data_IF_088198758623
#
_entry.id   IF_088198758623
#
_cell.length_a   1.000
_cell.length_b   1.000
_cell.length_c   1.000
_cell.angle_alpha   90.00
_cell.angle_beta   90.00
_cell.angle_gamma   90.00
#
_symmetry.space_group_name_H-M   'P 1'
#
loop_
_entity.id
_entity.type
_entity.pdbx_description
1 polymer ?
#
# COMPACT_ATOMS: atom_id res chain seq x y z
N UNK A 1 17.39 10.94 -20.88
CA UNK A 1 17.78 12.05 -22.11
C UNK A 1 18.71 13.23 -21.72
N UNK A 2 19.26 13.76 -22.88
CA UNK A 2 19.79 15.05 -22.77
C UNK A 2 19.01 16.53 -22.98
N UNK A 3 18.73 17.39 -22.04
CA UNK A 3 18.06 18.80 -22.40
C UNK A 3 19.07 19.30 -23.56
N UNK A 4 18.39 20.13 -24.29
CA UNK A 4 18.72 21.60 -24.70
C UNK A 4 18.06 22.30 -24.84
N UNK A 5 18.92 23.38 -23.87
CA UNK A 5 18.30 24.22 -23.45
C UNK A 5 18.94 25.39 -24.87
N UNK A 6 17.95 26.51 -25.20
CA UNK A 6 18.53 27.16 -26.30
C UNK A 6 18.99 28.46 -25.47
N UNK A 7 20.42 28.56 -26.42
CA UNK A 7 21.19 30.21 -25.47
C UNK A 7 20.66 31.43 -26.60
N UNK A 8 20.20 32.07 -26.40
CA UNK A 8 20.00 33.10 -27.25
C UNK A 8 20.80 34.90 -26.81
N UNK A 9 22.01 34.86 -27.56
CA UNK A 9 23.33 35.11 -27.24
C UNK A 9 22.90 36.80 -27.95
N UNK A 10 22.01 37.06 -28.38
CA UNK A 10 21.67 38.62 -29.02
C UNK A 10 20.95 39.48 -28.57
N UNK A 11 20.02 38.97 -27.40
CA UNK A 11 19.31 39.91 -26.67
C UNK A 11 17.91 40.46 -27.25
N UNK A 12 17.90 40.33 -28.70
CA UNK A 12 16.65 41.17 -29.35
C UNK A 12 15.67 40.34 -30.05
N UNK A 13 14.90 39.95 -29.24
CA UNK A 13 13.28 39.38 -30.31
C UNK A 13 13.09 40.84 -31.12
N UNK A 14 12.40 40.89 -32.36
CA UNK A 14 11.95 39.22 -33.03
C UNK A 14 13.34 38.72 -33.69
N UNK A 15 14.49 39.49 -34.08
CA UNK A 15 15.41 39.00 -34.79
C UNK A 15 16.46 38.17 -34.32
N UNK A 16 16.05 36.81 -33.99
CA UNK A 16 17.00 36.16 -33.31
C UNK A 16 17.73 35.70 -34.55
N UNK A 17 19.09 35.79 -34.77
CA UNK A 17 19.99 35.66 -35.82
C UNK A 17 20.81 34.53 -35.52
N UNK A 18 21.07 33.92 -34.05
CA UNK A 18 22.03 32.61 -33.55
C UNK A 18 20.93 31.71 -32.70
N UNK A 19 20.86 31.10 -32.58
CA UNK A 19 20.57 30.06 -31.46
C UNK A 19 21.05 29.19 -31.91
N UNK A 20 21.79 28.81 -30.00
CA UNK A 20 22.98 27.62 -29.94
C UNK A 20 22.33 26.51 -29.00
N UNK A 21 22.05 25.44 -28.88
CA UNK A 21 21.89 24.88 -27.72
C UNK A 21 23.02 24.29 -27.44
N UNK A 22 23.14 24.08 -26.11
CA UNK A 22 23.87 23.41 -25.17
C UNK A 22 23.86 22.59 -24.27
N UNK A 23 24.39 21.29 -25.05
CA UNK A 23 23.74 20.00 -24.62
C UNK A 23 24.37 19.76 -22.73
N UNK A 24 23.01 20.02 -22.15
CA UNK A 24 23.48 19.76 -20.38
C UNK A 24 23.08 18.06 -20.35
N UNK A 25 24.46 17.46 -19.99
CA UNK A 25 24.86 16.06 -19.72
C UNK A 25 23.33 15.75 -18.64
N UNK A 26 23.38 14.59 -18.22
CA UNK A 26 22.33 14.09 -18.03
C UNK A 26 22.55 14.62 -16.33
N UNK A 27 21.94 14.80 -15.16
CA UNK A 27 22.46 14.45 -14.14
C UNK A 27 22.57 12.68 -13.95
N UNK A 28 23.56 12.44 -13.07
CA UNK A 28 24.24 10.91 -12.70
C UNK A 28 22.73 10.61 -13.17
N UNK A 29 22.78 9.79 -14.06
CA UNK A 29 21.68 8.74 -13.59
C UNK A 29 21.29 7.61 -11.96
N UNK A 30 20.39 8.28 -11.67
CA UNK A 30 20.08 7.30 -9.97
C UNK A 30 19.73 6.23 -9.99
N UNK A 31 20.67 5.10 -9.67
CA UNK A 31 19.88 3.47 -9.99
C UNK A 31 19.18 3.83 -8.56
N UNK A 32 17.69 3.67 -8.75
CA UNK A 32 16.65 4.05 -7.30
C UNK A 32 16.98 2.07 -7.05
N UNK A 33 17.23 1.37 -7.62
CA UNK A 33 17.13 0.14 -6.97
C UNK A 33 18.22 0.20 -6.25
N UNK A 34 19.65 0.38 -6.26
CA UNK A 34 20.51 0.40 -5.19
C UNK A 34 20.18 1.33 -4.23
N UNK A 35 19.47 2.57 -4.50
CA UNK A 35 19.21 3.72 -3.56
C UNK A 35 18.39 2.41 -2.40
N UNK A 36 17.13 1.73 -2.76
CA UNK A 36 16.11 0.91 -2.20
C UNK A 36 16.81 0.26 -1.22
N UNK A 37 17.78 -0.94 -1.92
CA UNK A 37 18.59 -1.76 -1.37
C UNK A 37 19.67 -1.36 -0.24
N UNK A 38 20.09 0.04 -0.45
CA UNK A 38 21.07 0.65 0.61
C UNK A 38 20.02 1.37 1.60
N UNK A 39 19.18 1.82 1.53
CA UNK A 39 18.10 2.20 2.64
C UNK A 39 18.30 1.17 4.01
N UNK A 40 18.36 2.37 4.98
CA UNK A 40 18.11 1.51 6.37
C UNK A 40 16.84 0.76 6.46
N UNK A 41 17.31 -0.54 7.22
CA UNK A 41 15.99 -1.57 6.92
C UNK A 41 15.11 -0.42 8.40
N UNK A 42 13.48 -0.41 8.13
CA UNK A 42 12.42 -0.48 8.78
C UNK A 42 12.09 -1.68 9.51
N UNK A 43 12.01 -1.40 10.47
CA UNK A 43 10.92 -2.50 11.34
C UNK A 43 11.94 -3.91 11.80
N UNK A 44 11.32 -4.26 12.64
CA UNK A 44 11.66 -5.89 12.53
C UNK A 44 10.37 -6.65 13.08
N UNK A 45 10.33 -8.37 12.94
CA UNK A 45 9.90 -9.51 13.08
C UNK A 45 8.48 -8.80 14.03
N UNK A 46 9.20 -8.77 15.09
CA UNK A 46 8.14 -8.56 16.51
C UNK A 46 8.03 -6.88 16.60
N UNK A 47 8.55 -6.10 15.90
CA UNK A 47 8.37 -4.78 15.95
C UNK A 47 8.19 -4.10 14.54
N UNK A 48 7.20 -4.40 13.58
CA UNK A 48 7.29 -4.17 12.30
C UNK A 48 7.05 -2.64 12.36
N UNK A 49 7.46 -1.84 11.34
CA UNK A 49 7.07 -0.58 10.69
C UNK A 49 5.56 -0.32 10.48
N UNK A 50 5.04 0.35 10.77
CA UNK A 50 3.00 0.53 10.91
C UNK A 50 3.29 1.53 9.59
N UNK A 51 2.70 1.14 8.53
CA UNK A 51 2.53 1.76 7.19
C UNK A 51 1.21 2.97 7.64
N UNK A 52 0.15 2.76 8.59
CA UNK A 52 -0.74 3.49 8.80
C UNK A 52 -0.34 5.04 10.14
N UNK A 53 0.65 4.88 10.39
CA UNK A 53 0.89 5.74 11.31
C UNK A 53 2.93 5.78 10.96
N UNK A 54 3.34 6.56 10.25
CA UNK A 54 4.84 6.32 9.83
C UNK A 54 5.87 7.41 11.01
N UNK A 55 6.36 6.28 10.75
CA UNK A 55 7.86 6.50 12.14
C UNK A 55 7.09 6.01 13.55
N UNK A 56 6.45 5.37 13.45
CA UNK A 56 6.09 4.41 14.31
C UNK A 56 6.65 2.81 14.06
N UNK A 57 7.37 2.32 15.16
CA UNK A 57 7.99 0.94 15.08
C UNK A 57 7.29 0.25 16.18
N UNK A 58 6.75 -0.79 16.74
CA UNK A 58 6.10 -1.26 17.66
C UNK A 58 5.67 -2.48 17.13
N UNK A 59 5.43 -3.65 18.76
CA UNK A 59 4.75 -4.36 18.62
C UNK A 59 3.29 -4.78 18.26
N UNK A 60 2.93 -5.52 17.04
CA UNK A 60 1.63 -5.40 16.60
C UNK A 60 0.32 -4.74 17.15
N UNK A 61 -0.11 -5.51 18.77
CA UNK A 61 -0.61 -5.12 19.14
C UNK A 61 -1.07 -3.88 19.73
N UNK A 62 0.34 -2.97 19.47
CA UNK A 62 0.75 -1.50 20.32
C UNK A 62 0.57 -1.14 19.10
N UNK A 63 0.79 -1.45 17.71
CA UNK A 63 0.09 -0.47 16.80
C UNK A 63 -0.95 0.45 16.69
N UNK A 64 -0.80 1.68 16.13
CA UNK A 64 -1.86 2.49 16.13
C UNK A 64 -2.46 3.07 14.70
N UNK A 65 -3.89 3.70 14.38
CA UNK A 65 -3.87 4.01 13.25
C UNK A 65 -4.22 5.67 13.19
N UNK A 66 -2.67 5.81 12.62
CA UNK A 66 -3.26 7.73 12.08
C UNK A 66 -3.89 8.09 10.52
N UNK A 67 -3.56 7.52 9.56
CA UNK A 67 -3.98 7.25 7.78
C UNK A 67 -4.20 5.98 7.48
N UNK A 68 -5.00 5.77 7.14
CA UNK A 68 -5.65 4.53 6.25
C UNK A 68 -5.39 4.70 4.86
N UNK A 69 -4.82 4.10 3.89
CA UNK A 69 -5.17 4.14 2.38
C UNK A 69 -5.38 2.37 1.76
N UNK A 70 -5.87 2.45 0.41
CA UNK A 70 -5.60 1.44 -0.45
C UNK A 70 -4.08 0.87 -1.37
N UNK A 71 -3.45 2.10 -1.02
CA UNK A 71 -1.62 1.88 -1.58
C UNK A 71 -0.96 2.64 -0.52
N UNK A 72 0.04 1.69 -0.43
CA UNK A 72 1.02 2.16 0.29
C UNK A 72 2.92 2.03 -0.06
N UNK A 73 3.49 2.95 0.12
CA UNK A 73 4.60 3.32 -0.47
C UNK A 73 5.77 2.55 0.57
N UNK A 74 6.65 1.43 0.56
CA UNK A 74 7.70 0.90 0.38
C UNK A 74 9.14 1.46 -0.09
N UNK A 75 9.82 2.35 0.58
CA UNK A 75 11.20 2.87 0.49
C UNK A 75 12.63 1.85 0.63
N UNK A 76 12.24 0.97 1.71
CA UNK A 76 13.34 0.41 2.08
C UNK A 76 13.29 -1.01 2.92
N UNK A 77 14.42 -2.09 2.82
CA UNK A 77 13.77 -3.44 3.06
C UNK A 77 13.22 -3.28 4.64
N UNK A 78 12.36 -4.17 4.85
CA UNK A 78 12.03 -4.34 6.44
C UNK A 78 10.99 -5.04 6.68
N UNK A 79 10.43 -5.23 7.88
CA UNK A 79 9.16 -5.95 8.43
C UNK A 79 8.08 -4.67 8.56
N UNK A 80 6.77 -4.67 8.01
CA UNK A 80 5.67 -3.89 7.64
C UNK A 80 4.32 -4.04 8.26
N UNK A 81 4.05 -3.56 8.39
CA UNK A 81 2.33 -3.78 9.24
C UNK A 81 1.64 -2.66 8.88
N UNK A 82 -0.03 -2.92 8.37
CA UNK A 82 -1.32 -2.15 7.79
C UNK A 82 -2.33 -3.15 8.98
N UNK A 83 -3.39 -2.07 8.94
CA UNK A 83 -4.22 -2.27 9.57
C UNK A 83 -5.55 -2.93 8.53
N UNK A 84 -6.33 -3.87 9.10
CA UNK A 84 -7.92 -4.51 8.31
C UNK A 84 -8.51 -3.21 8.41
N UNK A 85 -8.37 -1.70 7.56
CA UNK A 85 -9.59 -0.97 7.35
C UNK A 85 -9.60 -0.54 6.09
N UNK A 86 -11.09 -0.46 5.78
CA UNK A 86 -11.40 0.06 4.35
C UNK A 86 -10.92 0.80 3.98
N UNK A 87 -10.31 1.15 3.17
CA UNK A 87 -9.28 1.88 2.12
C UNK A 87 -8.82 3.69 2.89
N UNK A 88 -9.52 4.75 2.62
CA UNK A 88 -9.26 5.86 4.01
C UNK A 88 -9.72 5.83 5.06
N UNK A 89 -10.50 5.28 5.30
CA UNK A 89 -11.22 5.09 6.32
C UNK A 89 -10.93 5.88 7.59
N UNK A 90 -9.83 5.87 7.59
CA UNK A 90 -8.73 6.59 8.47
C UNK A 90 -8.02 8.00 8.51
N UNK A 91 -8.26 9.04 8.98
CA UNK A 91 -7.78 9.83 9.20
C UNK A 91 -7.59 11.07 10.33
N UNK A 92 -5.95 11.19 10.45
CA UNK A 92 -5.83 12.03 11.45
C UNK A 92 -5.96 11.59 12.70
N UNK A 93 -5.82 10.03 13.24
CA UNK A 93 -6.23 9.79 13.98
C UNK A 93 -8.16 9.67 14.76
N UNK A 94 -8.99 9.84 13.41
CA UNK A 94 -10.63 9.69 13.27
C UNK A 94 -10.99 9.10 12.12
N UNK A 95 -12.01 8.64 12.40
CA UNK A 95 -12.75 7.80 11.59
C UNK A 95 -13.19 8.82 10.21
N UNK A 96 -13.03 8.30 9.56
CA UNK A 96 -13.58 8.96 8.28
C UNK A 96 -15.11 8.39 7.65
N UNK A 97 -15.77 8.75 7.97
CA UNK A 97 -17.30 7.98 7.88
C UNK A 97 -17.49 8.09 6.19
N UNK A 98 -17.34 9.02 5.57
CA UNK A 98 -17.65 9.40 4.19
C UNK A 98 -16.62 8.60 3.08
N UNK A 99 -15.71 7.88 4.18
CA UNK A 99 -14.75 6.85 2.89
C UNK A 99 -15.23 5.28 3.13
N UNK A 100 -16.64 5.08 3.76
CA UNK A 100 -16.53 4.09 3.99
C UNK A 100 -18.95 3.60 3.96
N UNK A 101 -19.01 4.73 3.95
CA UNK A 101 -20.51 5.05 4.64
C UNK A 101 -20.54 6.31 3.43
N UNK A 102 -22.45 5.80 3.11
CA UNK A 102 -23.20 6.94 2.31
C UNK A 102 -23.99 7.62 3.46
N UNK A 103 -22.86 8.62 3.17
CA UNK A 103 -23.82 9.76 4.12
C UNK A 103 -24.56 10.91 3.63
N UNK A 104 -24.74 11.03 2.45
CA UNK A 104 -25.37 11.65 1.21
C UNK A 104 -26.41 12.35 1.28
N UNK A 105 -27.62 12.94 1.07
CA UNK A 105 -29.30 12.55 0.26
C UNK A 105 -28.90 13.19 -0.75
N UNK A 106 -29.03 11.97 -1.67
CA UNK A 106 -28.43 12.50 -3.54
C UNK A 106 -29.66 11.89 -3.54
N UNK A 107 -30.98 12.84 -4.25
CA UNK A 107 -31.87 12.67 -4.73
C UNK A 107 -32.03 12.51 -6.35
N UNK A 108 -30.98 12.70 -7.16
CA UNK A 108 -31.09 11.84 -8.46
C UNK A 108 -30.64 10.54 -9.10
N UNK A 109 -30.67 10.12 -9.81
CA UNK A 109 -29.98 8.94 -10.40
C UNK A 109 -28.99 7.75 -9.08
N UNK A 110 -30.06 6.97 -8.35
CA UNK A 110 -28.80 6.11 -7.44
C UNK A 110 -27.97 5.26 -7.77
N UNK A 111 -26.89 6.45 -8.40
CA UNK A 111 -25.61 5.57 -8.51
C UNK A 111 -24.95 4.97 -7.63
N UNK A 112 -25.03 5.67 -6.52
CA UNK A 112 -24.55 6.01 -5.11
C UNK A 112 -25.20 5.46 -3.84
N UNK A 113 -25.33 3.67 -3.66
CA UNK A 113 -25.90 3.19 -2.78
C UNK A 113 -25.34 2.70 -1.51
N UNK A 114 -25.12 2.94 -0.71
CA UNK A 114 -24.73 2.32 0.48
C UNK A 114 -23.23 1.43 0.14
N UNK A 115 -21.89 1.89 0.57
CA UNK A 115 -20.86 0.51 0.28
C UNK A 115 -20.81 -0.73 0.70
N UNK A 116 -20.56 -1.54 -0.10
CA UNK A 116 -21.07 -3.13 -0.04
C UNK A 116 -19.44 -3.93 0.65
N UNK A 117 -19.30 -4.92 1.53
CA UNK A 117 -17.98 -5.58 1.26
C UNK A 117 -18.49 -7.11 -0.04
N UNK A 118 -17.84 -7.63 -0.01
CA UNK A 118 -17.64 -8.58 -0.73
C UNK A 118 -18.59 -9.58 -0.96
N UNK A 119 -19.14 -9.80 0.08
CA UNK A 119 -20.80 -10.42 0.23
C UNK A 119 -21.72 -9.99 -0.12
N UNK A 120 -21.91 -8.81 -0.71
CA UNK A 120 -22.92 -7.67 -0.67
C UNK A 120 -23.53 -6.83 0.40
N UNK A 121 -22.95 -7.44 1.62
CA UNK A 121 -23.10 -6.66 3.10
C UNK A 121 -22.78 -5.13 3.36
N UNK A 122 -23.95 -4.52 3.43
CA UNK A 122 -23.52 -2.95 4.01
C UNK A 122 -22.34 -2.88 4.97
N UNK A 123 -21.54 -1.89 4.87
CA UNK A 123 -20.17 -1.56 5.68
C UNK A 123 -20.35 -0.26 6.86
N UNK A 124 -20.53 -1.01 7.71
CA UNK A 124 -21.13 -0.27 9.20
C UNK A 124 -19.97 0.24 10.01
N UNK A 125 -18.61 -0.12 9.52
CA UNK A 125 -17.55 -0.13 10.25
C UNK A 125 -16.40 0.39 9.36
N UNK A 126 -15.67 0.99 10.14
CA UNK A 126 -14.21 0.99 9.20
C UNK A 126 -13.42 -0.27 9.24
N UNK A 127 -13.34 -1.05 10.04
CA UNK A 127 -12.68 -2.19 10.13
C UNK A 127 -13.17 -3.39 9.67
N UNK A 128 -12.87 -4.21 9.20
CA UNK A 128 -13.22 -5.27 8.06
C UNK A 128 -13.26 -6.33 9.29
N UNK A 129 -13.06 -6.43 10.29
CA UNK A 129 -13.19 -7.86 11.10
C UNK A 129 -14.59 -6.92 11.88
N UNK A 130 -15.18 -6.21 12.08
CA UNK A 130 -16.40 -5.63 13.03
C UNK A 130 -17.22 -5.82 11.99
N UNK A 131 -17.17 -6.26 10.72
CA UNK A 131 -18.07 -7.43 9.87
C UNK A 131 -18.65 -8.67 10.38
N UNK A 132 -19.36 -9.42 11.08
CA UNK A 132 -19.82 -10.22 11.48
C UNK A 132 -20.28 -11.45 10.38
N UNK A 133 -20.31 -11.13 8.85
CA UNK A 133 -21.05 -11.69 7.69
C UNK A 133 -19.60 -12.48 7.16
N UNK A 134 -18.45 -11.82 7.71
CA UNK A 134 -17.21 -12.10 7.18
C UNK A 134 -16.15 -13.08 8.40
N UNK A 135 -15.32 -13.68 7.83
CA UNK A 135 -14.39 -14.64 8.83
C UNK A 135 -12.53 -14.51 8.69
N UNK A 136 -11.72 -12.97 9.02
CA UNK A 136 -10.59 -13.10 8.10
C UNK A 136 -9.80 -14.26 8.88
N UNK A 137 -8.85 -15.08 7.71
CA UNK A 137 -8.24 -16.40 8.39
C UNK A 137 -6.75 -16.24 7.52
N UNK A 138 -6.43 -15.44 6.80
CA UNK A 138 -4.84 -15.69 6.31
C UNK A 138 -5.03 -14.17 5.26
N UNK A 139 -3.97 -14.36 5.25
CA UNK A 139 -3.27 -13.01 4.43
C UNK A 139 -2.53 -13.32 3.40
N UNK A 140 -2.69 -13.35 1.92
CA UNK A 140 -1.47 -13.30 0.78
C UNK A 140 -0.97 -12.75 -0.09
N UNK A 141 0.04 -13.04 -1.04
CA UNK A 141 0.34 -12.21 -1.93
C UNK A 141 -0.92 -12.73 -3.49
N UNK A 142 -1.70 -11.90 -3.43
CA UNK A 142 -2.67 -11.82 -5.00
C UNK A 142 -1.66 -11.58 -6.43
N UNK A 143 -0.74 -10.46 -6.32
CA UNK A 143 0.09 -9.95 -7.37
C UNK A 143 1.34 -9.61 -7.33
N UNK A 144 2.05 -9.72 -8.49
CA UNK A 144 3.61 -8.81 -8.29
C UNK A 144 4.08 -8.11 -10.03
N UNK A 145 4.29 -7.27 -9.97
CA UNK A 145 4.65 -7.09 -11.75
C UNK A 145 6.32 -7.46 -11.62
N UNK A 146 7.33 -7.58 -10.33
CA UNK A 146 8.49 -7.47 -10.16
C UNK A 146 8.78 -9.66 -9.80
N UNK A 147 9.45 -10.11 -9.93
CA UNK A 147 9.47 -11.47 -9.47
C UNK A 147 9.82 -11.17 -8.00
N UNK A 148 9.69 -11.69 -6.81
CA UNK A 148 10.41 -11.47 -5.84
C UNK A 148 10.28 -10.60 -4.78
N UNK A 149 9.46 -9.23 -5.29
CA UNK A 149 9.27 -8.14 -4.28
C UNK A 149 9.03 -8.30 -3.07
N UNK A 150 7.97 -9.01 -3.21
CA UNK A 150 7.72 -9.81 -1.52
C UNK A 150 7.91 -11.70 -1.65
N UNK A 151 8.64 -12.36 -1.99
CA UNK A 151 9.06 -13.75 -1.32
C UNK A 151 7.68 -14.18 -1.28
N UNK A 152 7.25 -15.02 -2.35
CA UNK A 152 6.08 -15.87 -1.96
C UNK A 152 6.39 -17.00 -1.75
N UNK A 153 6.40 -17.45 -0.95
CA UNK A 153 6.08 -18.92 -0.46
C UNK A 153 5.03 -19.84 -0.46
N UNK A 154 4.18 -20.32 -1.46
CA UNK A 154 2.98 -21.11 -1.51
C UNK A 154 2.96 -21.88 -0.40
N UNK A 155 1.99 -21.77 0.68
CA UNK A 155 1.49 -22.96 1.63
C UNK A 155 2.11 -23.22 2.94
N UNK A 156 3.86 -22.50 2.90
CA UNK A 156 4.64 -22.99 3.86
C UNK A 156 4.48 -22.67 4.93
N UNK A 157 4.22 -23.22 6.41
CA UNK A 157 5.06 -22.50 7.90
C UNK A 157 6.26 -21.51 7.44
N UNK A 158 6.03 -19.98 7.79
CA UNK A 158 7.04 -19.15 7.83
C UNK A 158 6.29 -18.07 6.43
N UNK A 159 5.02 -18.03 6.10
CA UNK A 159 4.80 -16.92 5.47
C UNK A 159 5.50 -15.15 5.15
N UNK A 160 5.89 -15.24 4.45
CA UNK A 160 6.19 -13.55 4.58
C UNK A 160 5.15 -12.91 4.91
N UNK A 161 3.78 -13.17 4.13
CA UNK A 161 2.75 -12.34 5.00
C UNK A 161 1.83 -13.10 5.68
N UNK A 162 1.36 -11.94 6.82
CA UNK A 162 1.09 -12.97 8.02
C UNK A 162 -0.14 -12.47 8.07
N UNK A 163 -1.57 -12.58 8.30
CA UNK A 163 -2.43 -11.91 9.10
C UNK A 163 -2.31 -11.98 10.71
N UNK A 164 -2.33 -10.83 11.53
CA UNK A 164 -1.98 -11.05 12.89
C UNK A 164 -3.51 -10.49 13.45
N UNK A 165 -4.13 -11.34 14.29
CA UNK A 165 -5.59 -11.25 14.74
C UNK A 165 -5.33 -10.15 16.02
N UNK A 166 -4.37 -10.27 16.62
CA UNK A 166 -4.41 -9.05 17.58
C UNK A 166 -3.72 -7.98 17.61
N UNK A 167 -3.32 -7.17 16.63
CA UNK A 167 -2.52 -6.12 15.70
C UNK A 167 -3.86 -4.65 15.52
N UNK A 168 -3.01 -4.07 16.16
CA UNK A 168 -4.17 -2.71 16.38
C UNK A 168 -5.14 -2.98 17.91
N UNK A 169 -4.69 -3.20 18.72
CA UNK A 169 -5.52 -3.74 20.02
C UNK A 169 -6.62 -4.30 19.59
N UNK A 170 -6.40 -5.53 19.06
CA UNK A 170 -7.40 -6.66 18.26
C UNK A 170 -8.37 -6.01 16.89
N UNK A 171 -7.70 -4.95 16.63
CA UNK A 171 -8.49 -4.78 14.89
C UNK A 171 -7.73 -5.81 13.94
N UNK A 172 -7.12 -5.79 13.94
CA UNK A 172 -6.03 -6.79 13.08
C UNK A 172 -5.65 -6.29 12.49
N UNK A 173 -4.38 -7.19 11.98
CA UNK A 173 -3.31 -6.27 10.99
C UNK A 173 -2.85 -7.28 9.88
N UNK A 174 -2.35 -6.74 8.77
CA UNK A 174 -1.45 -7.97 7.97
C UNK A 174 0.33 -7.10 7.96
N UNK A 175 0.98 -7.95 8.41
CA UNK A 175 2.26 -8.01 8.51
C UNK A 175 3.09 -9.15 7.21
N UNK A 176 3.96 -8.34 6.47
CA UNK A 176 5.00 -8.16 6.20
C UNK A 176 6.28 -8.12 5.65
N UNK A 177 7.10 -8.73 5.21
CA UNK A 177 8.37 -8.79 4.55
C UNK A 177 9.05 -8.32 3.76
N UNK A 178 9.97 -7.44 3.39
CA UNK A 178 10.83 -7.10 2.09
C UNK A 178 11.91 -7.34 2.72
N UNK A 179 12.68 -8.58 1.69
CA UNK A 179 14.43 -8.87 1.70
C UNK A 179 15.04 -7.75 0.86
N UNK A 180 16.48 -7.18 1.61
CA UNK A 180 17.21 -6.11 1.10
C UNK A 180 17.95 -6.80 -0.22
N UNK A 181 17.35 -8.35 -0.43
CA UNK A 181 17.79 -8.78 -2.34
C UNK A 181 17.05 -8.11 -2.90
N UNK A 182 15.98 -8.51 -2.57
CA UNK A 182 14.52 -8.45 -3.62
C UNK A 182 13.93 -6.96 -3.62
N UNK A 183 14.54 -5.81 -2.86
CA UNK A 183 13.68 -4.88 -3.04
C UNK A 183 14.03 -3.92 -4.30
N UNK A 184 13.15 -3.35 -5.39
CA UNK A 184 13.22 -2.67 -6.42
C UNK A 184 12.23 -2.07 -6.26
N UNK A 185 11.93 -1.21 -7.52
CA UNK A 185 11.07 -0.14 -7.98
C UNK A 185 10.03 -1.43 -8.85
N UNK A 186 8.83 -1.34 -8.36
CA UNK A 186 7.77 -2.57 -8.49
C UNK A 186 6.13 -1.94 -7.53
N UNK A 187 5.43 -3.39 -8.09
CA UNK A 187 4.21 -3.46 -7.29
C UNK A 187 3.71 -4.30 -6.83
N UNK A 188 3.30 -4.73 -5.81
CA UNK A 188 2.59 -5.93 -5.60
C UNK A 188 1.11 -5.69 -4.72
N UNK A 189 0.20 -6.93 -4.48
CA UNK A 189 -0.63 -6.56 -4.31
C UNK A 189 -0.95 -7.47 -3.11
N UNK A 190 -1.06 -7.17 -1.85
CA UNK A 190 -1.58 -7.85 -0.91
C UNK A 190 -2.84 -8.16 -0.46
N UNK A 191 -3.56 -9.51 -0.33
CA UNK A 191 -5.08 -9.34 0.40
C UNK A 191 -5.35 -10.32 1.71
N UNK A 192 -6.23 -10.03 2.13
CA UNK A 192 -7.12 -10.36 3.37
C UNK A 192 -7.76 -11.58 2.78
N UNK A 193 -7.74 -12.61 3.44
CA UNK A 193 -8.53 -13.68 2.82
C UNK A 193 -9.67 -14.03 3.93
N UNK A 194 -11.22 -14.79 3.45
CA UNK A 194 -12.28 -15.21 4.51
C UNK A 194 -11.04 -16.84 4.17
N UNK A 195 -12.60 -17.51 5.38
CA UNK A 195 -12.55 -18.82 5.64
C UNK A 195 -12.60 -19.52 4.13
N UNK A 196 -11.97 -20.53 3.97
CA UNK A 196 -11.65 -21.15 2.98
C UNK A 196 -13.28 -22.34 2.54
N UNK A 197 -13.59 -21.73 0.78
CA UNK A 197 -15.36 -22.79 1.07
C UNK A 197 -14.49 -23.51 0.46
N UNK A 198 -15.57 -24.88 0.71
CA UNK A 198 -15.28 -26.20 -0.26
C UNK A 198 -15.07 -26.47 -1.15
N UNK A 199 -13.81 -26.67 -1.89
CA UNK A 199 -14.00 -26.79 -3.46
C UNK A 199 -13.10 -25.93 -3.79
N UNK A 200 -12.68 -24.49 -3.04
CA UNK A 200 -12.03 -23.22 -3.71
C UNK A 200 -10.57 -23.74 -3.40
N UNK A 201 -9.61 -23.36 -3.73
CA UNK A 201 -8.34 -23.87 -3.71
C UNK A 201 -7.93 -22.47 -3.11
N UNK A 202 -8.73 -20.85 -2.98
CA UNK A 202 -8.08 -20.28 -2.77
C UNK A 202 -9.24 -19.24 -1.58
N UNK A 203 -8.65 -18.69 -0.87
CA UNK A 203 -9.44 -18.14 0.10
C UNK A 203 -10.44 -16.91 -0.29
N UNK A 204 -11.72 -16.32 -0.60
CA UNK A 204 -12.15 -15.14 -1.02
C UNK A 204 -11.61 -14.03 -0.68
N UNK A 205 -11.18 -12.97 -1.56
CA UNK A 205 -10.76 -11.85 -0.98
C UNK A 205 -11.57 -10.81 -0.34
N UNK A 206 -11.16 -10.88 0.68
CA UNK A 206 -12.23 -9.90 1.19
C UNK A 206 -11.85 -8.30 1.31
N UNK A 207 -10.60 -8.19 1.07
CA UNK A 207 -10.58 -6.82 0.74
C UNK A 207 -8.78 -6.88 0.28
N UNK A 208 -8.03 -5.88 -0.28
CA UNK A 208 -6.50 -5.78 -0.71
C UNK A 208 -5.81 -4.64 -1.05
N UNK A 209 -4.67 -4.47 -0.87
CA UNK A 209 -4.10 -3.04 -0.97
C UNK A 209 -2.96 -3.42 -1.74
N UNK A 210 -2.11 -1.92 -2.33
CA UNK A 210 -1.01 -2.21 -3.25
C UNK A 210 -0.12 -1.86 -2.33
N UNK A 211 1.16 -2.42 -2.51
CA UNK A 211 2.36 -1.71 -2.08
C UNK A 211 3.36 -1.54 -2.98
N UNK A 212 3.67 -0.05 -3.00
CA UNK A 212 4.41 0.46 -3.98
C UNK A 212 6.47 0.97 -3.49
#
# INVERSE_FOLDING_TARGET
CSWLEPVITDGYLPYIKNVSFKVIPNKEEIDIDELLKNAPQKGTETAPYNLANPGQTVAPASATIKCTANCYIVDAPGYYILPLVYGNAYHNFQKNENAYKYTGSYTGDQILSTFKNYKGSEIKSPYIIDDTSVTPQSAFLVWQDEEDLIPYHCWTQGAVIKYIPDAYGGKGGIQFYIEKKNIKQGNAVIALGDSLVSGINFPPVMWSWHIW
#
